data_IF_592564333346
#
_entry.id   IF_592564333346
#
_cell.length_a   1.000
_cell.length_b   1.000
_cell.length_c   1.000
_cell.angle_alpha   90.00
_cell.angle_beta   90.00
_cell.angle_gamma   90.00
#
_symmetry.space_group_name_H-M   'P 1'
#
loop_
_entity.id
_entity.type
_entity.pdbx_description
1 polymer ?
#
# COMPACT_ATOMS: atom_id res chain seq x y z
N UNK A 1 -4.52 15.54 8.03
CA UNK A 1 -5.47 15.38 7.36
C UNK A 1 -4.86 14.71 6.27
N UNK A 2 -5.52 13.04 6.03
CA UNK A 2 -5.25 12.28 5.15
C UNK A 2 -5.38 13.04 3.48
N UNK A 3 -3.84 12.33 3.00
CA UNK A 3 -3.70 12.37 1.78
C UNK A 3 -3.52 10.98 1.12
N UNK A 4 -4.05 10.84 0.27
CA UNK A 4 -4.41 10.00 -0.65
C UNK A 4 -3.36 10.08 -2.40
N UNK A 5 -2.82 9.63 -2.89
CA UNK A 5 -1.53 9.53 -4.00
C UNK A 5 -1.40 8.28 -4.59
N UNK A 6 -0.79 8.65 -5.71
CA UNK A 6 -0.05 7.39 -6.49
C UNK A 6 1.00 8.02 -6.88
N UNK A 7 1.76 7.18 -7.28
CA UNK A 7 3.33 7.31 -8.34
C UNK A 7 3.51 6.20 -8.78
N UNK A 8 4.61 6.31 -9.94
CA UNK A 8 4.70 5.14 -11.15
C UNK A 8 6.45 4.65 -10.77
N UNK A 9 6.37 3.54 -10.06
CA UNK A 9 7.77 2.73 -10.38
C UNK A 9 8.02 2.21 -11.72
N UNK A 10 9.06 2.94 -12.01
CA UNK A 10 9.79 2.65 -13.73
C UNK A 10 10.56 1.27 -13.72
N UNK A 11 11.10 0.71 -12.79
CA UNK A 11 12.39 0.14 -12.74
C UNK A 11 11.19 -1.61 -12.43
N UNK A 12 10.20 -0.94 -11.40
CA UNK A 12 9.47 -2.54 -11.76
C UNK A 12 7.86 -2.58 -12.36
N UNK A 13 8.08 -1.14 -12.82
CA UNK A 13 6.56 -1.23 -13.76
C UNK A 13 5.34 -1.56 -12.90
N UNK A 14 5.18 -0.49 -11.52
CA UNK A 14 4.23 -0.88 -10.29
C UNK A 14 3.66 0.31 -10.11
N UNK A 15 2.29 0.81 -9.85
CA UNK A 15 1.61 1.96 -10.19
C UNK A 15 1.66 1.61 -8.46
N UNK A 16 2.06 2.85 -7.41
CA UNK A 16 2.02 2.91 -6.28
C UNK A 16 1.45 3.63 -5.79
N UNK A 17 -0.03 3.05 -4.88
CA UNK A 17 -1.10 3.97 -3.98
C UNK A 17 -1.07 4.11 -2.70
N UNK A 18 -0.52 5.46 -1.67
CA UNK A 18 -0.17 5.50 -1.00
C UNK A 18 -1.60 6.04 -0.06
N UNK A 19 -2.13 5.69 0.80
CA UNK A 19 -2.75 6.68 1.92
C UNK A 19 -1.64 7.27 3.35
N UNK A 20 -1.47 8.43 2.95
CA UNK A 20 -0.78 8.91 4.40
C UNK A 20 -1.50 9.54 4.85
N UNK A 21 -0.90 9.34 6.34
CA UNK A 21 -1.21 10.32 7.89
C UNK A 21 -0.87 12.01 7.45
N UNK A 22 -1.01 12.32 8.60
CA UNK A 22 -0.27 13.84 8.92
C UNK A 22 0.62 13.93 8.95
N UNK A 23 1.32 12.81 9.30
CA UNK A 23 2.99 13.00 9.54
C UNK A 23 3.60 12.57 8.34
N UNK A 24 2.90 12.40 7.16
CA UNK A 24 3.39 11.55 5.81
C UNK A 24 3.74 10.11 5.75
N UNK A 25 3.54 9.81 6.70
CA UNK A 25 3.48 7.95 6.68
C UNK A 25 2.72 7.59 6.31
N UNK A 26 2.90 6.53 5.51
CA UNK A 26 2.48 5.35 4.58
C UNK A 26 1.41 4.81 6.04
N UNK A 27 0.04 5.04 5.53
CA UNK A 27 -1.15 4.61 6.70
C UNK A 27 -1.08 3.40 5.98
N UNK A 28 -1.86 3.07 4.72
CA UNK A 28 -2.13 2.09 3.42
C UNK A 28 -1.37 1.78 2.39
N UNK A 29 -1.24 1.07 1.92
CA UNK A 29 0.05 0.86 0.58
C UNK A 29 -0.59 -0.23 -0.25
N UNK A 30 -1.41 0.09 -1.97
CA UNK A 30 -1.17 -0.74 -2.56
C UNK A 30 -0.42 -0.76 -3.77
N UNK A 31 0.24 -1.79 -4.56
CA UNK A 31 0.53 -1.81 -5.38
C UNK A 31 -0.18 -2.86 -6.52
N UNK A 32 0.19 -1.91 -7.68
CA UNK A 32 -0.67 -2.76 -9.06
C UNK A 32 0.47 -2.71 -9.93
N UNK A 33 0.34 -3.74 -10.21
CA UNK A 33 1.44 -4.13 -11.72
C UNK A 33 0.62 -3.49 -13.32
N UNK A 34 1.34 -2.80 -13.54
CA UNK A 34 0.49 -1.66 -14.75
C UNK A 34 0.95 -2.37 -16.17
N UNK A 35 1.24 -3.67 -16.38
CA UNK A 35 0.97 -4.45 -17.59
C UNK A 35 -0.29 -4.82 -17.55
N UNK A 36 -0.92 -5.78 -16.59
CA UNK A 36 -2.37 -6.13 -16.56
C UNK A 36 -3.32 -5.86 -15.10
N UNK A 37 -3.12 -4.83 -14.12
CA UNK A 37 -3.68 -3.99 -13.56
C UNK A 37 -3.67 -5.22 -12.20
N UNK A 38 -2.54 -6.39 -11.77
CA UNK A 38 -2.87 -7.11 -11.03
C UNK A 38 -2.23 -6.49 -9.51
N UNK A 39 -3.33 -6.42 -8.69
CA UNK A 39 -2.32 -6.24 -7.05
C UNK A 39 -1.17 -6.91 -6.64
N UNK A 40 -0.29 -6.56 -6.29
CA UNK A 40 0.53 -7.37 -5.88
C UNK A 40 0.68 -7.01 -4.24
N UNK A 41 0.60 -5.69 -3.82
CA UNK A 41 0.77 -5.47 -2.60
C UNK A 41 -0.58 -4.99 -1.76
N UNK A 42 -0.76 -5.15 -0.76
CA UNK A 42 -2.32 -4.20 0.11
C UNK A 42 -1.74 -4.14 1.16
N UNK A 43 -0.56 -3.37 2.15
CA UNK A 43 -0.01 -3.31 3.46
C UNK A 43 -0.98 -2.20 4.23
N UNK A 44 -1.21 -2.31 5.38
CA UNK A 44 -1.69 -1.61 6.72
C UNK A 44 -0.76 -1.29 7.61
N UNK A 45 -0.77 -0.46 8.32
CA UNK A 45 0.35 0.45 8.91
C UNK A 45 -0.29 -0.63 10.28
N UNK A 46 -1.67 -0.48 10.86
CA UNK A 46 -2.68 -0.75 12.34
C UNK A 46 -2.25 -1.92 11.92
N UNK A 47 -2.27 -2.82 11.02
CA UNK A 47 -2.34 -4.47 11.63
C UNK A 47 -0.79 -4.71 11.13
N UNK A 48 0.20 -4.11 10.72
CA UNK A 48 1.45 -4.51 11.00
C UNK A 48 2.21 -4.07 12.56
N UNK A 49 1.67 -3.06 13.02
CA UNK A 49 1.42 -2.35 14.32
C UNK A 49 0.94 -3.34 15.31
N UNK A 50 0.08 -4.21 14.88
CA UNK A 50 -0.90 -5.10 15.55
C UNK A 50 -0.24 -6.34 16.12
N UNK A 51 0.48 -6.51 14.60
CA UNK A 51 1.58 -8.29 14.33
C UNK A 51 3.04 -7.65 15.54
N UNK A 52 3.52 -6.93 15.11
CA UNK A 52 4.56 -6.54 15.77
C UNK A 52 4.31 -6.15 17.42
N UNK A 53 3.49 -6.11 17.74
CA UNK A 53 3.18 -6.09 19.13
C UNK A 53 2.59 -7.12 19.70
N UNK A 54 1.79 -8.34 19.04
CA UNK A 54 0.62 -9.13 19.63
C UNK A 54 0.82 -10.42 19.14
N UNK A 55 2.22 -10.67 17.93
CA UNK A 55 2.37 -11.89 17.15
C UNK A 55 3.86 -12.41 17.20
N UNK A 56 4.01 -12.93 16.62
CA UNK A 56 5.43 -13.38 16.62
C UNK A 56 6.09 -13.32 14.93
N UNK A 57 7.54 -13.35 14.96
CA UNK A 57 8.04 -13.31 13.55
C UNK A 57 7.68 -13.89 12.22
N UNK A 58 7.00 -14.91 12.79
CA UNK A 58 6.35 -15.74 11.82
C UNK A 58 4.79 -15.38 10.84
N UNK A 59 4.50 -15.12 12.20
CA UNK A 59 3.19 -14.19 11.65
C UNK A 59 3.38 -12.81 10.77
N UNK A 60 4.31 -12.15 11.35
CA UNK A 60 4.96 -11.14 10.44
C UNK A 60 5.40 -11.49 9.07
N UNK A 61 6.28 -12.36 9.04
CA UNK A 61 6.73 -13.17 7.66
C UNK A 61 4.92 -13.22 6.59
N UNK A 62 4.55 -14.07 7.20
CA UNK A 62 3.43 -14.32 6.83
C UNK A 62 2.61 -14.02 6.16
N UNK A 63 2.23 -12.02 6.92
CA UNK A 63 1.82 -11.11 6.53
C UNK A 63 2.32 -10.34 4.83
N UNK A 64 4.02 -10.36 5.48
CA UNK A 64 4.96 -9.07 4.48
C UNK A 64 4.92 -10.44 3.07
N UNK A 65 4.58 -11.83 3.33
CA UNK A 65 4.07 -12.58 2.24
C UNK A 65 2.81 -12.94 1.35
N UNK A 66 1.81 -12.22 2.09
CA UNK A 66 0.75 -12.29 1.19
C UNK A 66 0.64 -10.58 1.02
N UNK A 67 0.56 -9.83 1.89
CA UNK A 67 0.37 -8.18 1.30
C UNK A 67 1.47 -7.19 1.34
N UNK A 68 2.62 -7.62 1.49
CA UNK A 68 3.76 -7.00 0.43
C UNK A 68 4.23 -6.30 2.13
N UNK A 69 5.60 -5.42 1.90
CA UNK A 69 6.22 -4.56 3.11
C UNK A 69 5.49 -3.40 3.03
N UNK A 70 5.50 -2.66 4.20
CA UNK A 70 4.79 -1.69 3.64
C UNK A 70 6.00 -0.45 4.07
N UNK A 71 5.77 0.31 3.24
CA UNK A 71 6.42 1.57 3.41
C UNK A 71 7.12 2.55 4.21
N UNK A 72 8.43 2.96 5.12
CA UNK A 72 8.56 2.89 6.06
C UNK A 72 9.11 4.36 5.90
N UNK A 73 9.26 5.41 6.53
CA UNK A 73 9.40 6.68 6.51
C UNK A 73 8.46 8.03 5.81
N UNK A 74 8.78 9.06 5.83
CA UNK A 74 7.94 10.06 5.01
C UNK A 74 7.87 9.90 3.83
N UNK A 75 6.66 10.20 3.24
CA UNK A 75 6.41 10.17 1.59
C UNK A 75 6.29 11.70 0.87
N UNK A 76 6.97 12.58 1.88
CA UNK A 76 7.13 13.68 1.36
C UNK A 76 7.79 13.79 0.30
N UNK A 77 7.48 14.73 -0.77
CA UNK A 77 7.60 14.91 -2.25
C UNK A 77 7.38 14.06 -3.28
N UNK A 78 6.17 13.38 -2.81
CA UNK A 78 5.91 12.55 -3.93
C UNK A 78 5.19 13.17 -5.26
N UNK A 79 5.04 14.21 -4.93
CA UNK A 79 4.69 15.31 -5.85
C UNK A 79 5.38 15.16 -7.24
N UNK A 80 6.49 14.94 -6.86
CA UNK A 80 8.14 15.49 -8.00
C UNK A 80 8.14 14.13 -8.53
N UNK A 81 7.39 12.94 -8.05
CA UNK A 81 7.50 11.77 -8.45
C UNK A 81 7.33 11.45 -9.94
N UNK A 82 7.71 10.50 -10.71
CA UNK A 82 6.71 10.45 -12.05
C UNK A 82 5.36 9.78 -11.43
N UNK A 83 4.07 10.13 -12.69
CA UNK A 83 3.19 9.93 -12.50
C UNK A 83 2.58 10.08 -11.77
N UNK A 84 2.80 10.99 -10.41
CA UNK A 84 2.33 11.90 -9.48
C UNK A 84 0.66 12.38 -9.89
N UNK A 85 -0.12 11.96 -8.86
CA UNK A 85 -1.85 12.27 -8.76
C UNK A 85 -2.30 12.04 -7.67
N UNK A 86 -3.03 12.60 -7.11
CA UNK A 86 -4.18 12.85 -5.97
C UNK A 86 -4.96 11.84 -6.64
N UNK A 87 -5.29 10.87 -5.59
CA UNK A 87 -6.39 10.15 -5.68
C UNK A 87 -7.51 9.89 -4.95
N UNK A 88 -8.50 10.13 -5.17
CA UNK A 88 -9.93 10.24 -4.32
C UNK A 88 -10.15 9.06 -3.26
N UNK A 89 -11.01 9.55 -1.75
CA UNK A 89 -10.67 8.59 -1.22
C UNK A 89 -11.51 7.33 -1.41
N UNK A 90 -12.75 7.28 -2.33
CA UNK A 90 -13.56 6.66 -2.90
C UNK A 90 -12.71 5.75 -3.79
N UNK A 91 -11.52 6.08 -4.92
CA UNK A 91 -11.01 5.21 -5.74
C UNK A 91 -9.84 4.80 -4.89
N UNK A 92 -9.67 5.39 -3.94
CA UNK A 92 -8.50 4.23 -2.83
C UNK A 92 -9.00 2.89 -2.14
N UNK A 93 -10.36 3.42 -1.50
CA UNK A 93 -11.25 2.45 -1.30
C UNK A 93 -11.50 1.31 -2.32
N UNK A 94 -11.75 1.39 -3.27
CA UNK A 94 -11.99 0.25 -4.21
C UNK A 94 -10.91 -0.15 -4.33
N UNK A 95 -9.65 0.42 -5.09
CA UNK A 95 -8.66 -0.28 -4.88
C UNK A 95 -8.03 -0.95 -4.09
N UNK A 96 -8.65 -0.98 -2.63
CA UNK A 96 -8.04 -1.76 -1.57
C UNK A 96 -8.50 -2.92 -1.33
N UNK A 97 -10.26 -2.96 -1.35
CA UNK A 97 -11.24 -3.65 -1.30
C UNK A 97 -10.55 -4.91 -2.37
N UNK A 98 -10.20 -4.47 -3.60
CA UNK A 98 -10.20 -5.12 -4.99
C UNK A 98 -8.53 -5.98 -4.45
N UNK A 99 -7.84 -4.78 -3.69
CA UNK A 99 -6.53 -5.85 -4.13
C UNK A 99 -6.40 -6.94 -2.53
N UNK A 100 -7.24 -6.45 -1.45
CA UNK A 100 -7.47 -7.48 -0.09
C UNK A 100 -8.13 -8.66 -0.72
N UNK A 101 -9.13 -8.53 -1.84
CA UNK A 101 -9.97 -9.60 -2.18
C UNK A 101 -8.91 -10.66 -3.14
N UNK A 102 -7.71 -10.07 -3.87
CA UNK A 102 -7.24 -10.92 -4.44
C UNK A 102 -6.00 -11.49 -4.10
N UNK A 103 -5.52 -10.89 -2.97
CA UNK A 103 -4.44 -11.30 -2.17
C UNK A 103 -4.46 -12.16 -1.23
N UNK A 104 -5.61 -11.16 -0.26
CA UNK A 104 -6.44 -12.45 0.84
C UNK A 104 -6.81 -14.04 0.48
N UNK A 105 -7.40 -13.80 -1.12
CA UNK A 105 -8.21 -15.14 -1.08
C UNK A 105 -9.35 -15.14 -1.03
N UNK A 106 -10.37 -16.02 -1.16
CA UNK A 106 -11.56 -15.86 -0.58
C UNK A 106 -11.97 -16.26 0.36
N UNK A 107 -12.45 -15.41 1.25
CA UNK A 107 -12.53 -15.50 2.42
C UNK A 107 -13.86 -16.22 2.76
#
# INVERSE_FOLDING_TARGET
VTVRFRTYDEDEDLWLYFEADDEGWAARQVEIRAADSRPVTAACLAEVVHLRDHADLTAMGGYERRYGVLAEGPLDGWETRPGAAEVSAEEFERLWARARRALGGPD
#
